data_IF_419591329392
#
_entry.id   IF_419591329392
#
_cell.length_a   1.000
_cell.length_b   1.000
_cell.length_c   1.000
_cell.angle_alpha   90.00
_cell.angle_beta   90.00
_cell.angle_gamma   90.00
#
_symmetry.space_group_name_H-M   'P 1'
#
loop_
_entity.id
_entity.type
_entity.pdbx_description
1 polymer ?
#
# COMPACT_ATOMS: atom_id res chain seq x y z
N UNK A 1 -7.53 10.25 24.76
CA UNK A 1 -6.81 8.93 24.40
C UNK A 1 -7.42 7.94 25.19
N UNK A 2 -8.18 6.89 24.64
CA UNK A 2 -8.67 5.94 25.04
C UNK A 2 -9.82 5.56 24.00
N UNK A 3 -9.83 5.55 22.72
CA UNK A 3 -10.37 4.86 21.95
C UNK A 3 -10.27 3.02 21.73
N UNK A 4 -11.36 2.67 21.98
CA UNK A 4 -11.44 0.96 21.80
C UNK A 4 -11.40 0.80 20.49
N UNK A 5 -9.81 0.41 20.32
CA UNK A 5 -9.98 -0.75 19.32
C UNK A 5 -10.88 -2.04 18.99
N UNK A 6 -11.65 -2.10 18.06
CA UNK A 6 -12.66 -2.59 18.29
C UNK A 6 -11.43 -4.00 17.02
N UNK A 7 -11.43 -4.71 17.74
CA UNK A 7 -11.05 -6.18 17.14
C UNK A 7 -12.37 -6.57 16.13
N UNK A 8 -11.88 -6.42 15.18
CA UNK A 8 -12.88 -7.62 14.73
C UNK A 8 -12.13 -8.99 14.51
N UNK A 9 -13.54 -9.86 14.96
CA UNK A 9 -13.25 -11.42 14.77
C UNK A 9 -13.02 -11.99 13.65
N UNK A 10 -11.82 -12.80 13.63
CA UNK A 10 -11.30 -13.54 12.65
C UNK A 10 -12.00 -14.13 11.88
N UNK A 11 -13.37 -14.74 11.94
CA UNK A 11 -14.63 -15.25 11.80
C UNK A 11 -15.03 -14.21 10.58
N UNK A 12 -14.58 -13.21 10.94
CA UNK A 12 -15.39 -11.86 10.08
C UNK A 12 -14.95 -11.91 8.41
N UNK A 13 -13.68 -11.88 8.86
CA UNK A 13 -12.53 -11.60 7.82
C UNK A 13 -11.72 -12.79 7.05
N UNK A 14 -12.10 -14.23 7.51
CA UNK A 14 -11.27 -15.01 7.01
C UNK A 14 -11.98 -15.46 5.70
N UNK A 15 -11.16 -16.14 4.95
CA UNK A 15 -11.45 -16.64 3.52
C UNK A 15 -11.85 -14.95 2.74
N UNK A 16 -12.14 -13.52 3.03
CA UNK A 16 -12.71 -12.58 2.31
C UNK A 16 -11.58 -11.97 2.45
N UNK A 17 -10.54 -12.38 2.95
CA UNK A 17 -9.08 -11.50 2.55
C UNK A 17 -8.58 -12.15 1.01
N UNK A 18 -8.09 -11.17 -0.12
CA UNK A 18 -7.31 -11.34 -1.50
C UNK A 18 -5.76 -10.11 -0.63
N UNK A 19 -5.52 -10.88 -0.69
CA UNK A 19 -3.49 -10.30 -0.46
C UNK A 19 -3.14 -10.70 -1.70
N UNK A 20 -2.22 -9.17 -2.53
CA UNK A 20 -1.32 -8.88 -2.45
C UNK A 20 0.33 -9.23 -2.26
N UNK A 21 1.23 -9.71 -2.19
CA UNK A 21 2.55 -9.94 -1.58
C UNK A 21 3.63 -9.68 -2.75
N UNK A 22 4.25 -8.32 -3.06
CA UNK A 22 5.24 -8.35 -3.78
C UNK A 22 6.57 -8.12 -3.08
N UNK A 23 7.89 -8.81 -3.87
CA UNK A 23 9.37 -8.86 -3.54
C UNK A 23 9.79 -7.95 -4.54
N UNK A 24 10.86 -7.08 -4.36
CA UNK A 24 11.64 -6.47 -4.83
C UNK A 24 13.03 -7.05 -5.28
N UNK A 25 13.11 -7.97 -6.15
CA UNK A 25 14.48 -8.56 -6.26
C UNK A 25 15.64 -7.93 -6.76
N UNK A 26 15.55 -6.40 -6.70
CA UNK A 26 17.32 -5.86 -7.14
C UNK A 26 17.09 -5.16 -5.67
N UNK A 27 16.28 -5.10 -4.83
CA UNK A 27 16.24 -4.41 -3.30
C UNK A 27 17.18 -4.63 -2.31
N UNK A 28 18.02 -3.91 -1.95
CA UNK A 28 19.14 -4.68 -0.72
C UNK A 28 18.52 -3.82 0.46
N UNK A 29 17.42 -3.16 0.72
CA UNK A 29 16.70 -2.85 2.07
C UNK A 29 15.94 -3.47 2.52
N UNK A 30 14.88 -3.75 1.81
CA UNK A 30 14.25 -5.34 2.45
C UNK A 30 14.71 -6.39 2.22
N UNK A 31 14.93 -7.39 3.03
CA UNK A 31 14.81 -9.17 2.99
C UNK A 31 13.82 -9.40 2.29
N UNK A 32 14.47 -10.14 1.18
CA UNK A 32 13.46 -10.63 0.17
C UNK A 32 12.56 -11.77 0.96
N UNK A 33 13.43 -12.13 1.97
CA UNK A 33 12.84 -13.73 2.55
C UNK A 33 11.73 -13.06 3.59
N UNK A 34 11.60 -12.02 4.14
CA UNK A 34 10.49 -11.24 5.26
C UNK A 34 9.21 -11.26 4.44
N UNK A 35 9.21 -11.26 2.49
CA UNK A 35 8.28 -11.44 2.17
C UNK A 35 7.48 -12.38 1.72
N UNK A 36 8.81 -13.36 1.75
CA UNK A 36 7.88 -15.26 1.77
C UNK A 36 7.04 -15.22 3.52
N UNK A 37 7.71 -14.53 4.46
CA UNK A 37 7.15 -15.00 6.12
C UNK A 37 6.15 -13.92 5.66
N UNK A 38 5.25 -12.72 5.06
CA UNK A 38 4.40 -12.46 5.17
C UNK A 38 3.14 -13.09 4.22
N UNK A 39 3.79 -13.90 3.16
CA UNK A 39 3.17 -14.51 2.90
C UNK A 39 2.54 -16.02 3.94
N UNK A 40 3.43 -16.39 4.94
CA UNK A 40 3.05 -17.02 5.90
C UNK A 40 2.24 -16.85 6.92
N UNK A 41 2.40 -15.59 7.26
CA UNK A 41 1.25 -14.77 7.91
C UNK A 41 0.01 -14.70 7.69
N UNK A 42 -0.54 -14.04 6.11
CA UNK A 42 -1.63 -13.82 5.35
C UNK A 42 -2.04 -14.90 5.42
N UNK A 43 -1.62 -16.18 5.08
CA UNK A 43 -2.41 -17.59 4.78
C UNK A 43 -3.03 -17.88 6.26
N UNK A 44 -2.06 -17.64 7.41
CA UNK A 44 -2.95 -18.24 8.55
C UNK A 44 -4.26 -17.85 8.68
N UNK A 45 -4.75 -16.39 8.30
CA UNK A 45 -5.58 -15.76 8.04
C UNK A 45 -6.95 -16.25 7.18
N UNK A 46 -5.70 -17.25 6.18
CA UNK A 46 -7.37 -17.62 5.31
C UNK A 46 -7.04 -16.76 3.97
N UNK A 47 -6.20 -15.61 3.96
CA UNK A 47 -6.08 -14.89 2.71
C UNK A 47 -5.83 -15.71 1.57
N UNK A 48 -6.85 -15.42 0.40
CA UNK A 48 -5.84 -15.94 -1.03
C UNK A 48 -5.21 -14.86 -1.34
N UNK A 49 -3.77 -15.57 -1.77
CA UNK A 49 -2.63 -14.58 -1.55
C UNK A 49 -2.00 -14.49 -3.28
N UNK A 50 -1.90 -14.01 -3.92
CA UNK A 50 -1.36 -13.70 -4.87
C UNK A 50 0.05 -12.71 -5.06
N UNK A 51 1.45 -13.74 -5.40
CA UNK A 51 2.57 -13.22 -4.89
C UNK A 51 3.49 -12.99 -6.37
N UNK A 52 4.46 -11.81 -6.34
CA UNK A 52 5.28 -11.35 -7.47
C UNK A 52 6.86 -11.29 -6.84
N UNK A 53 7.59 -12.48 -6.87
CA UNK A 53 9.13 -12.17 -6.00
C UNK A 53 10.06 -11.65 -7.09
N UNK A 54 9.71 -11.62 -8.38
CA UNK A 54 10.77 -11.26 -9.72
C UNK A 54 10.47 -10.46 -10.43
N UNK A 55 9.93 -9.31 -9.38
CA UNK A 55 9.86 -7.80 -9.90
C UNK A 55 11.35 -7.42 -9.53
N UNK A 56 11.66 -6.87 -10.94
CA UNK A 56 13.15 -6.46 -10.47
C UNK A 56 13.25 -4.66 -10.17
N UNK A 57 12.60 -4.58 -8.99
CA UNK A 57 12.70 -3.39 -8.32
C UNK A 57 13.78 -3.39 -7.14
N UNK A 58 14.08 -2.20 -7.37
CA UNK A 58 14.89 -1.28 -5.79
C UNK A 58 14.33 -1.57 -5.06
N UNK A 59 14.37 -0.95 -3.58
CA UNK A 59 13.42 0.01 -2.39
C UNK A 59 12.62 1.21 -3.07
N UNK A 60 12.11 0.62 -3.70
CA UNK A 60 11.14 1.36 -4.43
C UNK A 60 9.66 1.04 -4.34
N UNK A 61 8.74 2.02 -4.80
CA UNK A 61 7.06 1.48 -5.17
C UNK A 61 7.21 1.60 -5.99
N UNK A 62 6.80 0.42 -6.93
CA UNK A 62 6.36 0.29 -8.17
C UNK A 62 5.20 0.73 -9.18
N UNK A 63 5.31 1.37 -10.17
CA UNK A 63 4.20 2.19 -10.65
C UNK A 63 4.55 2.26 -12.23
N UNK A 64 3.78 2.37 -13.03
CA UNK A 64 3.78 2.26 -14.45
C UNK A 64 4.12 4.36 -15.23
N UNK A 65 4.78 4.61 -15.95
CA UNK A 65 4.88 5.80 -16.65
C UNK A 65 5.18 6.96 -15.88
N UNK A 66 6.51 6.38 -15.30
CA UNK A 66 6.73 7.13 -13.90
C UNK A 66 8.61 7.55 -14.08
N UNK A 67 9.68 8.74 -13.75
CA UNK A 67 11.05 8.71 -14.33
C UNK A 67 11.63 7.98 -13.25
N UNK A 68 12.53 7.38 -13.68
CA UNK A 68 13.55 6.60 -12.91
C UNK A 68 13.13 4.81 -13.45
N UNK A 69 14.34 4.09 -13.51
CA UNK A 69 14.57 2.83 -13.76
C UNK A 69 14.38 2.04 -12.50
N UNK A 70 13.52 1.23 -12.60
CA UNK A 70 12.72 -0.06 -11.39
C UNK A 70 14.02 -0.43 -10.52
N UNK A 71 15.05 -0.60 -11.47
CA UNK A 71 16.38 -1.79 -10.66
C UNK A 71 17.22 -0.38 -10.15
N UNK A 72 16.82 0.84 -9.93
CA UNK A 72 17.58 1.63 -9.71
C UNK A 72 16.96 2.22 -8.23
N UNK A 73 17.96 2.64 -7.17
CA UNK A 73 17.15 3.63 -5.99
C UNK A 73 17.23 5.15 -6.35
N UNK A 74 15.92 5.38 -6.61
CA UNK A 74 15.18 7.16 -6.41
C UNK A 74 15.50 7.40 -4.73
N UNK A 75 16.39 8.04 -4.15
CA UNK A 75 16.29 8.38 -3.38
C UNK A 75 15.66 9.68 -3.23
N UNK A 76 15.20 10.36 -3.91
CA UNK A 76 14.03 11.35 -3.84
C UNK A 76 12.68 10.90 -3.50
N UNK A 77 12.04 9.79 -4.02
CA UNK A 77 10.16 9.80 -3.71
C UNK A 77 10.48 8.29 -3.78
N UNK A 78 11.14 7.56 -3.86
CA UNK A 78 11.43 6.15 -3.65
C UNK A 78 10.31 5.44 -4.94
N UNK A 79 9.91 6.27 -5.99
CA UNK A 79 8.80 5.69 -6.34
C UNK A 79 9.45 5.90 -8.30
N UNK A 80 9.54 4.63 -9.20
CA UNK A 80 9.98 4.37 -9.88
C UNK A 80 9.12 3.37 -11.20
N UNK A 81 9.79 3.94 -12.93
CA UNK A 81 8.74 2.71 -13.75
C UNK A 81 8.83 1.59 -13.58
N UNK A 82 8.22 0.70 -13.43
CA UNK A 82 8.31 -1.00 -13.31
C UNK A 82 7.22 -1.29 -14.12
N UNK A 83 6.72 -0.67 -15.31
CA UNK A 83 5.56 -1.09 -16.01
C UNK A 83 4.22 -2.45 -15.06
N UNK A 84 5.09 -1.75 -14.01
CA UNK A 84 3.41 -2.75 -13.09
C UNK A 84 2.45 -1.97 -12.59
N UNK A 85 1.46 -2.27 -13.44
CA UNK A 85 0.06 -1.72 -13.31
C UNK A 85 -0.78 -2.41 -12.11
N UNK A 86 -1.11 -1.67 -10.97
CA UNK A 86 -0.85 -1.51 -9.42
C UNK A 86 -2.69 -1.98 -9.80
N UNK A 87 -3.45 -1.52 -10.82
CA UNK A 87 -4.93 -1.59 -11.30
C UNK A 87 -5.39 -2.98 -11.05
N UNK A 88 -4.19 -4.03 -11.78
CA UNK A 88 -4.28 -5.53 -11.74
C UNK A 88 -4.36 -6.14 -10.51
N UNK A 89 -4.51 -5.96 -9.54
CA UNK A 89 -4.66 -6.17 -7.84
C UNK A 89 -6.27 -5.17 -7.72
N UNK A 90 -7.39 -6.54 -8.24
CA UNK A 90 -8.45 -5.64 -7.58
C UNK A 90 -8.94 -6.38 -5.96
N UNK A 91 -8.56 -5.35 -4.76
CA UNK A 91 -8.72 -5.94 -3.74
C UNK A 91 -10.57 -5.70 -3.54
N UNK A 92 -11.49 -6.52 -3.13
CA UNK A 92 -12.55 -6.21 -2.76
C UNK A 92 -12.45 -5.40 -1.91
N UNK A 93 -13.39 -4.14 -1.58
CA UNK A 93 -13.06 -3.08 -1.00
C UNK A 93 -13.79 -3.81 0.89
N UNK A 94 -12.79 -2.61 1.78
CA UNK A 94 -12.57 -3.06 3.12
C UNK A 94 -13.70 -1.84 3.35
N UNK A 95 -14.89 -1.78 3.75
CA UNK A 95 -15.32 -0.72 4.48
C UNK A 95 -15.10 -0.87 5.66
N UNK A 96 -13.97 0.16 6.40
CA UNK A 96 -13.89 1.22 7.23
C UNK A 96 -14.70 1.76 7.43
N UNK A 97 -15.28 2.37 9.45
CA UNK A 97 -15.47 3.55 9.39
C UNK A 97 -13.71 4.40 9.68
N UNK A 98 -13.80 5.62 9.57
CA UNK A 98 -13.01 6.73 9.69
C UNK A 98 -13.34 7.13 11.39
N UNK A 99 -11.85 6.43 11.93
CA UNK A 99 -12.03 7.43 13.51
C UNK A 99 -11.12 8.39 13.30
N UNK A 100 -11.24 9.44 14.46
CA UNK A 100 -10.42 10.71 14.55
C UNK A 100 -9.68 10.40 15.11
N UNK A 101 -8.60 9.29 15.44
CA UNK A 101 -7.44 9.01 16.26
C UNK A 101 -6.02 9.39 15.36
N UNK A 102 -5.70 10.39 15.58
CA UNK A 102 -4.32 10.73 14.94
C UNK A 102 -3.60 9.90 15.55
N UNK A 103 -3.03 8.79 15.64
CA UNK A 103 -2.17 7.83 16.23
C UNK A 103 -1.02 8.81 16.27
N UNK A 104 -0.53 8.46 17.26
CA UNK A 104 1.06 9.50 17.35
C UNK A 104 2.61 9.15 16.37
N UNK A 105 2.79 9.53 15.73
CA UNK A 105 3.38 9.41 14.52
C UNK A 105 3.22 9.70 13.26
N UNK A 106 1.77 10.05 12.95
CA UNK A 106 1.36 10.69 12.10
C UNK A 106 1.57 12.09 11.28
N UNK A 107 1.48 12.41 10.01
CA UNK A 107 1.42 13.91 9.95
C UNK A 107 0.09 14.52 10.53
N UNK A 108 0.29 15.94 10.68
CA UNK A 108 -1.47 16.63 11.14
C UNK A 108 -2.05 16.76 10.08
N UNK A 109 -1.97 16.27 8.96
CA UNK A 109 -2.47 16.98 7.23
C UNK A 109 -2.58 15.31 6.59
N UNK A 110 -3.37 15.00 5.93
CA UNK A 110 -4.03 13.61 5.27
C UNK A 110 -4.70 13.84 4.14
N UNK A 111 -4.22 13.38 3.22
CA UNK A 111 -4.95 13.59 1.59
C UNK A 111 -5.66 12.44 1.24
N UNK A 112 -6.73 12.61 0.56
CA UNK A 112 -8.26 11.46 0.39
C UNK A 112 -8.41 12.22 -1.47
N UNK A 113 -8.13 11.37 -2.43
CA UNK A 113 -8.92 11.33 -3.44
C UNK A 113 -10.29 11.12 -4.20
N UNK A 114 -10.52 12.23 -4.53
CA UNK A 114 -12.39 12.02 -5.03
C UNK A 114 -12.04 11.46 -6.92
N UNK A 115 -12.62 10.50 -6.94
CA UNK A 115 -12.72 10.29 -8.18
C UNK A 115 -14.12 10.98 -8.89
N UNK A 116 -14.25 11.94 -10.08
CA UNK A 116 -15.51 12.67 -10.33
C UNK A 116 -16.71 11.98 -10.26
N UNK A 117 -16.74 10.15 -10.33
CA UNK A 117 -18.22 9.48 -10.38
C UNK A 117 -18.59 9.18 -9.21
N UNK A 118 -17.40 9.26 -7.90
CA UNK A 118 -17.97 9.03 -6.60
C UNK A 118 -18.27 10.62 -6.41
N UNK A 119 -17.71 11.67 -6.67
CA UNK A 119 -18.77 13.42 -5.94
C UNK A 119 -20.07 13.64 -6.48
N UNK A 120 -20.58 12.42 -7.48
CA UNK A 120 -21.69 12.35 -8.52
C UNK A 120 -22.77 11.53 -8.06
N UNK A 121 -22.32 11.37 -6.65
CA UNK A 121 -23.25 10.13 -5.80
C UNK A 121 -23.16 8.80 -5.70
N UNK A 122 -22.10 8.52 -6.66
CA UNK A 122 -22.11 6.86 -7.22
C UNK A 122 -21.28 6.12 -5.65
N UNK A 123 -21.86 5.30 -5.61
CA UNK A 123 -21.43 4.49 -4.58
C UNK A 123 -19.50 3.71 -4.91
N UNK A 124 -18.83 4.17 -3.87
CA UNK A 124 -17.19 3.92 -4.36
C UNK A 124 -17.06 3.26 -3.08
N UNK A 125 -15.90 2.03 -3.50
CA UNK A 125 -15.08 1.48 -2.34
C UNK A 125 -13.87 2.34 -1.89
N UNK A 126 -13.43 2.17 -1.17
CA UNK A 126 -12.33 2.98 -0.13
C UNK A 126 -11.28 1.92 -0.43
N UNK A 127 -10.41 2.62 -0.74
CA UNK A 127 -8.55 1.66 -0.90
C UNK A 127 -7.86 3.09 -0.01
N UNK A 128 -7.28 2.56 0.81
CA UNK A 128 -6.50 3.09 1.96
C UNK A 128 -4.82 3.00 1.55
N UNK A 129 -3.98 3.64 0.74
CA UNK A 129 -2.42 3.98 0.64
C UNK A 129 -1.39 4.34 1.56
N UNK A 130 -0.83 3.56 2.29
CA UNK A 130 0.27 4.49 2.94
C UNK A 130 1.17 4.08 2.70
N UNK A 131 2.47 5.65 2.95
CA UNK A 131 3.26 5.26 2.08
C UNK A 131 4.10 4.97 3.07
N UNK A 132 5.48 4.76 2.38
CA UNK A 132 6.51 4.16 2.96
C UNK A 132 7.59 5.12 3.93
N UNK A 133 8.67 5.10 4.63
CA UNK A 133 10.19 5.63 5.04
C UNK A 133 9.73 6.79 4.10
N UNK A 134 10.35 8.20 4.67
CA UNK A 134 10.76 8.93 4.23
C UNK A 134 9.89 9.74 2.82
N UNK A 135 8.35 9.16 2.90
CA UNK A 135 7.35 9.45 1.55
C UNK A 135 6.29 10.21 2.37
N UNK A 136 6.56 11.02 3.38
CA UNK A 136 5.62 11.77 4.16
C UNK A 136 5.14 13.70 3.45
N UNK A 137 4.55 14.07 3.80
CA UNK A 137 4.26 15.03 3.37
C UNK A 137 5.19 16.20 3.39
N UNK A 138 6.28 16.61 4.22
CA UNK A 138 7.52 17.09 4.14
C UNK A 138 8.55 16.77 3.54
N UNK A 139 8.61 15.18 3.29
CA UNK A 139 9.68 14.99 1.91
C UNK A 139 9.13 14.61 0.86
N UNK A 140 7.93 15.20 0.63
CA UNK A 140 7.81 14.99 -0.53
C UNK A 140 7.77 16.68 -1.36
N UNK A 141 8.52 17.61 -0.73
CA UNK A 141 8.40 19.38 -1.16
C UNK A 141 9.58 19.44 -2.24
N UNK A 142 9.51 18.94 -3.32
CA UNK A 142 9.42 19.32 -4.57
C UNK A 142 9.01 18.97 -5.77
N UNK A 143 8.02 18.38 -5.97
CA UNK A 143 7.92 17.67 -7.47
C UNK A 143 6.59 18.18 -7.29
N UNK A 144 5.75 19.20 -7.02
CA UNK A 144 4.51 19.80 -7.79
C UNK A 144 5.21 21.78 -7.62
N UNK A 145 5.01 21.67 -9.12
CA UNK A 145 5.12 23.09 -9.32
C UNK A 145 5.57 23.08 -10.69
#
# INVERSE_FOLDING_TARGET
MNGSATSASLTNIQNKLKSYIGSSSADPTSNVKDDSLNEKIYSKFGARIKTNYNLPANHVFPIEDFNGKCETLNSANFMNDCTFTLSSITVPGITGTSSSDVGASFDTQGYIYFPPACTKGKKCPIHVVLHGCKQGLYHATLLCL
#
